data_IF_710188187015
#
_entry.id   IF_710188187015
#
_cell.length_a   1.000
_cell.length_b   1.000
_cell.length_c   1.000
_cell.angle_alpha   90.00
_cell.angle_beta   90.00
_cell.angle_gamma   90.00
#
_symmetry.space_group_name_H-M   'P 1'
#
loop_
_entity.id
_entity.type
_entity.pdbx_description
1 polymer ?
#
# COMPACT_ATOMS: atom_id res chain seq x y z
N UNK A 1 -18.17 16.32 16.41
CA UNK A 1 -16.85 15.36 16.68
C UNK A 1 -17.65 14.05 17.25
N UNK A 2 -16.98 12.84 17.01
CA UNK A 2 -17.10 11.59 17.57
C UNK A 2 -16.97 12.07 19.40
N UNK A 3 -16.20 12.42 19.87
CA UNK A 3 -15.26 13.02 20.97
C UNK A 3 -16.50 13.80 21.85
N UNK A 4 -17.05 13.90 21.29
CA UNK A 4 -18.35 15.08 22.44
C UNK A 4 -19.57 14.05 22.42
N UNK A 5 -19.64 12.87 21.66
CA UNK A 5 -20.59 12.13 21.98
C UNK A 5 -20.68 11.19 23.26
N UNK A 6 -21.88 11.24 23.88
CA UNK A 6 -21.95 10.44 25.52
C UNK A 6 -21.74 9.36 25.61
N UNK A 7 -22.01 8.40 24.76
CA UNK A 7 -21.62 7.24 24.72
C UNK A 7 -20.54 6.79 23.72
N UNK A 8 -19.79 7.49 23.58
CA UNK A 8 -18.11 7.01 23.18
C UNK A 8 -17.34 7.55 23.57
N UNK A 9 -16.70 6.41 24.37
CA UNK A 9 -15.02 6.59 24.74
C UNK A 9 -13.92 6.63 23.69
N UNK A 10 -13.07 7.40 22.97
CA UNK A 10 -12.05 7.30 22.17
C UNK A 10 -11.04 7.24 23.37
N UNK A 11 -10.36 6.14 22.99
CA UNK A 11 -8.75 5.51 23.53
C UNK A 11 -7.86 5.93 22.42
N UNK A 12 -7.00 7.36 21.99
CA UNK A 12 -5.65 7.31 21.53
C UNK A 12 -4.63 6.84 22.31
N UNK A 13 -3.44 6.43 21.54
CA UNK A 13 -2.26 5.74 21.75
C UNK A 13 -2.85 4.60 22.46
N UNK A 14 -4.02 3.66 22.22
CA UNK A 14 -3.75 2.06 22.82
C UNK A 14 -3.59 1.59 21.54
N UNK A 15 -3.11 0.24 21.59
CA UNK A 15 -2.61 -0.66 20.81
C UNK A 15 -2.83 -1.74 20.76
N UNK A 16 -3.95 -2.50 20.10
CA UNK A 16 -4.58 -3.65 20.47
C UNK A 16 -3.80 -4.70 20.32
N UNK A 17 -3.63 -5.69 21.06
CA UNK A 17 -2.13 -7.12 20.76
C UNK A 17 -3.28 -8.25 20.19
N UNK A 18 -4.48 -8.40 21.31
CA UNK A 18 -5.33 -9.62 20.39
C UNK A 18 -6.68 -9.74 20.97
N UNK A 19 -7.25 -10.89 20.58
CA UNK A 19 -9.17 -10.60 20.50
C UNK A 19 -8.92 -12.25 21.68
N UNK A 20 -9.68 -11.82 22.64
CA UNK A 20 -9.62 -12.39 23.69
C UNK A 20 -10.91 -13.45 23.48
N UNK A 21 -10.54 -14.78 23.11
CA UNK A 21 -11.48 -15.74 22.67
C UNK A 21 -11.13 -17.47 23.43
N UNK A 22 -11.91 -18.61 23.38
CA UNK A 22 -11.95 -19.46 24.41
C UNK A 22 -10.46 -20.18 24.42
N UNK A 23 -9.45 -19.52 23.10
CA UNK A 23 -8.51 -20.31 23.43
C UNK A 23 -7.48 -19.53 24.81
N UNK A 24 -8.06 -18.04 25.06
CA UNK A 24 -7.43 -17.89 26.35
C UNK A 24 -7.58 -18.08 27.67
N UNK A 25 -8.79 -19.01 27.37
CA UNK A 25 -9.25 -19.87 29.13
C UNK A 25 -8.80 -21.19 28.40
N UNK A 26 -7.37 -21.55 27.74
CA UNK A 26 -6.99 -22.68 27.71
C UNK A 26 -7.82 -23.69 27.40
N UNK A 27 -8.98 -23.33 26.31
CA UNK A 27 -9.80 -24.28 25.50
C UNK A 27 -9.11 -24.57 24.31
N UNK A 28 -9.30 -25.90 24.10
CA UNK A 28 -8.11 -26.21 22.46
C UNK A 28 -9.81 -25.86 21.42
N UNK A 29 -9.26 -24.36 20.76
CA UNK A 29 -10.18 -24.15 19.60
C UNK A 29 -9.18 -24.01 18.11
N UNK A 30 -10.05 -24.42 17.34
CA UNK A 30 -9.20 -24.67 16.11
C UNK A 30 -10.32 -23.88 14.67
N UNK A 31 -9.90 -23.01 13.93
CA UNK A 31 -10.59 -22.31 12.91
C UNK A 31 -11.97 -22.97 12.17
N UNK A 32 -12.07 -24.40 12.57
CA UNK A 32 -13.51 -25.26 12.76
C UNK A 32 -14.60 -25.24 14.02
N UNK A 33 -13.95 -24.34 14.90
CA UNK A 33 -14.59 -24.78 16.01
C UNK A 33 -15.95 -23.93 16.02
N UNK A 34 -17.27 -24.51 16.47
CA UNK A 34 -18.60 -24.10 16.39
C UNK A 34 -18.29 -23.68 17.61
N UNK A 35 -19.05 -22.25 17.69
CA UNK A 35 -18.98 -21.01 18.82
C UNK A 35 -17.90 -20.67 19.13
N UNK A 36 -17.16 -20.11 18.27
CA UNK A 36 -15.96 -19.39 18.73
C UNK A 36 -16.85 -17.89 18.93
N UNK A 37 -16.42 -17.30 19.58
CA UNK A 37 -16.80 -16.47 20.93
C UNK A 37 -15.68 -15.03 20.94
N UNK A 38 -16.20 -14.05 20.76
CA UNK A 38 -14.83 -12.76 21.19
C UNK A 38 -15.48 -12.39 22.36
N UNK A 39 -14.37 -11.91 23.83
CA UNK A 39 -14.98 -11.65 24.97
C UNK A 39 -14.36 -10.00 24.63
N UNK A 40 -13.74 -9.42 24.00
CA UNK A 40 -12.85 -8.45 23.74
C UNK A 40 -11.41 -8.36 23.00
N UNK A 41 -10.60 -7.28 23.91
CA UNK A 41 -8.87 -7.40 23.52
C UNK A 41 -8.19 -6.80 24.63
N UNK A 42 -6.80 -7.65 24.62
CA UNK A 42 -5.61 -7.41 25.38
C UNK A 42 -5.46 -6.08 24.43
N UNK A 43 -5.61 -4.88 24.92
CA UNK A 43 -4.56 -3.51 24.84
C UNK A 43 -3.74 -3.20 25.20
N UNK A 44 -2.31 -2.62 24.68
CA UNK A 44 -1.55 -2.28 25.21
C UNK A 44 -1.99 -0.41 25.09
N UNK A 45 -2.01 0.42 26.72
CA UNK A 45 -1.73 1.40 26.89
C UNK A 45 -0.44 2.28 26.46
N UNK A 46 -0.01 2.57 25.54
CA UNK A 46 1.52 3.40 25.22
C UNK A 46 1.82 4.35 26.17
N UNK A 47 0.66 4.72 26.56
CA UNK A 47 1.35 5.92 27.37
C UNK A 47 1.50 5.55 29.18
N UNK A 48 1.04 4.41 29.48
CA UNK A 48 1.03 3.84 31.00
C UNK A 48 2.31 2.74 30.47
N UNK A 49 2.06 2.28 29.24
CA UNK A 49 3.06 0.76 28.85
C UNK A 49 2.51 -0.28 29.66
N UNK A 50 0.82 -0.10 30.07
CA UNK A 50 0.73 -1.55 30.53
C UNK A 50 -0.55 -1.68 29.73
N UNK A 51 -1.10 -3.04 29.81
CA UNK A 51 -1.65 -3.94 29.26
C UNK A 51 -2.92 -3.76 29.72
N UNK A 52 -3.95 -3.56 28.65
CA UNK A 52 -5.18 -3.34 29.61
C UNK A 52 -6.16 -4.88 29.38
N UNK A 53 -7.56 -5.27 29.79
CA UNK A 53 -8.07 -5.89 29.21
C UNK A 53 -9.37 -5.57 29.49
N UNK A 54 -9.78 -5.21 27.83
CA UNK A 54 -11.08 -4.82 27.68
C UNK A 54 -12.12 -5.26 27.34
N UNK A 55 -12.94 -5.92 28.05
CA UNK A 55 -14.38 -6.76 28.06
C UNK A 55 -15.46 -6.13 26.56
N UNK A 56 -16.06 -6.82 26.15
CA UNK A 56 -17.02 -6.17 25.17
C UNK A 56 -18.14 -7.20 25.25
N UNK A 57 -19.20 -7.16 24.70
CA UNK A 57 -20.23 -7.96 24.57
C UNK A 57 -20.24 -8.13 22.70
N UNK A 58 -19.54 -7.42 22.36
CA UNK A 58 -19.47 -7.21 20.46
C UNK A 58 -18.12 -5.99 20.38
N UNK A 59 -17.26 -7.20 19.14
CA UNK A 59 -15.73 -6.35 18.88
C UNK A 59 -15.87 -6.38 17.85
N UNK A 60 -15.67 -4.91 17.09
CA UNK A 60 -15.47 -4.42 15.57
C UNK A 60 -14.20 -4.49 15.52
N UNK A 61 -13.89 -5.38 14.20
CA UNK A 61 -11.70 -5.02 13.93
C UNK A 61 -12.27 -3.90 12.59
N UNK A 62 -11.65 -2.75 13.03
CA UNK A 62 -11.63 -1.52 11.64
C UNK A 62 -10.12 -1.37 11.64
N UNK A 63 -9.43 -2.11 11.64
CA UNK A 63 -7.82 -1.47 11.81
C UNK A 63 -7.23 -1.21 10.68
N UNK A 64 -7.71 -1.13 9.19
CA UNK A 64 -7.46 -1.09 8.14
C UNK A 64 -6.75 -2.26 7.34
N UNK A 65 -5.51 -2.38 6.23
CA UNK A 65 -5.02 -2.90 5.30
C UNK A 65 -3.72 -3.65 5.76
N UNK A 66 -3.09 -4.47 4.92
CA UNK A 66 -1.48 -4.64 5.14
C UNK A 66 -0.31 -4.14 4.28
N UNK A 67 -0.70 -2.82 3.83
CA UNK A 67 0.09 -2.22 2.68
C UNK A 67 1.01 -2.36 3.15
N UNK A 68 1.42 -1.78 4.09
CA UNK A 68 3.02 -1.74 4.65
C UNK A 68 4.08 -3.54 4.35
N UNK A 69 3.33 -4.44 4.25
CA UNK A 69 4.19 -5.34 3.75
C UNK A 69 4.64 -5.26 2.86
N UNK A 70 4.87 -4.75 1.93
CA UNK A 70 5.62 -4.32 0.62
C UNK A 70 6.55 -3.30 0.86
N UNK A 71 7.13 -3.28 0.02
CA UNK A 71 8.85 -2.05 0.51
C UNK A 71 8.58 -0.41 -0.39
N UNK A 72 7.39 -0.40 -1.05
CA UNK A 72 6.57 0.18 -1.88
C UNK A 72 4.98 0.56 -1.73
N UNK A 73 4.88 1.55 -1.43
CA UNK A 73 3.43 1.76 -0.92
C UNK A 73 2.26 3.02 -1.04
N UNK A 74 1.25 3.41 -1.27
CA UNK A 74 0.64 4.51 -0.62
C UNK A 74 -0.06 4.27 0.34
N UNK A 75 0.05 3.39 1.48
CA UNK A 75 -1.03 3.18 2.17
C UNK A 75 -0.38 3.95 3.23
N UNK A 76 -0.80 4.40 4.54
CA UNK A 76 -0.71 5.22 5.69
C UNK A 76 0.34 4.40 6.37
N UNK A 77 1.24 4.75 7.28
CA UNK A 77 2.19 3.97 7.92
C UNK A 77 1.65 2.93 8.63
N UNK A 78 0.45 3.23 9.17
CA UNK A 78 -0.42 2.36 10.05
C UNK A 78 -1.21 1.25 9.49
N UNK A 79 -1.14 0.84 8.40
CA UNK A 79 -1.76 0.07 7.60
C UNK A 79 -0.65 -1.07 7.42
N UNK A 80 -0.58 -2.04 8.58
CA UNK A 80 0.53 -2.90 9.14
C UNK A 80 -0.08 -4.48 9.33
N UNK A 81 -1.91 -4.35 9.53
CA UNK A 81 -2.23 -5.31 9.09
C UNK A 81 -2.78 -6.76 10.60
N UNK A 82 -2.15 -5.43 11.35
CA UNK A 82 -2.33 -5.65 13.01
C UNK A 82 -3.80 -6.42 13.09
N UNK A 83 -5.15 -6.09 12.37
CA UNK A 83 -6.10 -6.65 12.35
C UNK A 83 -6.59 -7.67 11.95
N UNK A 84 -5.93 -8.20 10.59
CA UNK A 84 -6.11 -9.21 9.97
C UNK A 84 -5.21 -10.23 11.11
N UNK A 85 -3.45 -9.96 11.72
CA UNK A 85 -3.27 -10.79 12.36
C UNK A 85 -3.95 -11.14 13.51
N UNK A 86 -4.19 -10.08 14.49
CA UNK A 86 -5.44 -10.49 15.52
C UNK A 86 -6.84 -11.40 14.95
N UNK A 87 -7.38 -10.98 14.28
CA UNK A 87 -8.08 -12.15 13.82
C UNK A 87 -7.72 -13.91 13.52
N UNK A 88 -6.57 -13.46 12.54
CA UNK A 88 -6.30 -14.82 12.46
C UNK A 88 -5.68 -15.90 13.65
N UNK A 89 -5.16 -15.12 14.06
CA UNK A 89 -4.71 -15.50 15.70
C UNK A 89 -5.74 -15.98 16.68
N UNK A 90 -6.97 -15.49 16.67
CA UNK A 90 -8.18 -15.45 17.12
C UNK A 90 -8.70 -16.74 16.32
N UNK A 91 -8.17 -17.26 15.58
CA UNK A 91 -8.63 -18.86 14.49
C UNK A 91 -10.18 -18.01 13.97
N UNK A 92 -9.98 -16.44 13.08
CA UNK A 92 -10.82 -16.07 12.23
C UNK A 92 -10.37 -16.90 11.25
N UNK A 93 -11.41 -16.92 10.58
CA UNK A 93 -11.37 -17.51 8.76
C UNK A 93 -10.85 -16.26 7.90
N UNK A 94 -9.86 -16.21 7.40
CA UNK A 94 -8.90 -15.27 6.54
C UNK A 94 -8.82 -15.91 5.02
N UNK A 95 -9.29 -14.68 4.43
CA UNK A 95 -9.66 -15.33 2.78
C UNK A 95 -9.16 -13.98 2.01
N UNK A 96 -8.85 -14.61 0.46
CA UNK A 96 -8.17 -13.89 -0.44
C UNK A 96 -7.47 -12.62 -0.10
N UNK A 97 -6.01 -13.10 0.90
CA UNK A 97 -4.93 -12.39 1.02
C UNK A 97 -3.96 -12.28 0.14
N UNK A 98 -4.09 -12.98 -1.74
CA UNK A 98 -3.53 -13.17 -2.49
C UNK A 98 -3.66 -11.88 -3.46
N UNK A 99 -4.86 -11.35 -3.31
CA UNK A 99 -5.47 -10.67 -3.81
C UNK A 99 -5.21 -9.29 -3.37
N UNK A 100 -4.05 -8.88 -3.67
CA UNK A 100 -3.51 -7.40 -3.60
C UNK A 100 -3.51 -6.57 -4.72
N UNK A 101 -4.16 -5.42 -4.56
CA UNK A 101 -4.35 -4.00 -5.47
C UNK A 101 -3.05 -3.56 -5.49
N UNK A 102 -2.61 -3.34 -6.33
CA UNK A 102 -1.67 -2.05 -6.63
C UNK A 102 -1.63 -0.83 -7.27
N UNK A 103 -1.80 -0.17 -7.49
CA UNK A 103 -2.31 1.20 -7.42
C UNK A 103 -1.34 1.74 -8.59
N UNK A 104 -1.60 1.53 -9.84
CA UNK A 104 -0.36 1.46 -11.07
C UNK A 104 0.61 2.76 -11.27
N UNK A 105 -0.54 3.73 -10.49
CA UNK A 105 0.36 5.29 -10.66
C UNK A 105 0.78 5.77 -9.29
N UNK A 106 1.54 5.10 -8.60
CA UNK A 106 2.44 6.09 -7.32
C UNK A 106 3.69 6.80 -7.78
N UNK A 107 3.79 8.27 -6.60
CA UNK A 107 4.80 8.81 -7.52
C UNK A 107 6.22 8.52 -6.75
N UNK A 108 7.14 8.71 -7.47
CA UNK A 108 8.39 7.57 -7.28
C UNK A 108 9.33 8.67 -6.83
N UNK A 109 9.99 8.56 -5.40
CA UNK A 109 10.34 9.17 -5.01
C UNK A 109 11.25 8.70 -3.75
N UNK A 110 12.53 7.87 -4.44
CA UNK A 110 13.17 6.99 -3.19
C UNK A 110 13.66 7.49 -1.77
N UNK A 111 13.26 8.44 -1.64
CA UNK A 111 13.70 8.93 -0.10
C UNK A 111 12.01 8.85 0.47
N UNK A 112 11.06 9.24 -0.67
CA UNK A 112 9.86 9.28 0.51
C UNK A 112 9.11 8.20 0.76
N UNK A 113 8.50 7.31 1.95
CA UNK A 113 7.34 6.71 2.09
C UNK A 113 6.39 7.25 3.45
N UNK A 114 4.84 6.68 3.11
CA UNK A 114 4.87 6.57 2.07
C UNK A 114 4.36 7.02 0.63
N UNK A 115 4.61 6.33 -0.29
CA UNK A 115 4.95 6.92 -1.78
C UNK A 115 3.54 8.07 -2.26
N UNK A 116 3.36 8.99 -2.40
CA UNK A 116 2.67 9.87 -2.40
C UNK A 116 1.57 9.07 -4.00
N UNK A 117 0.23 9.10 -4.00
CA UNK A 117 -0.70 8.66 -4.66
C UNK A 117 -0.96 9.58 -5.88
N UNK A 118 -0.65 9.40 -7.07
CA UNK A 118 -1.20 9.76 -8.46
C UNK A 118 -2.54 9.13 -8.88
N UNK A 119 -3.43 9.89 -8.52
CA UNK A 119 -4.81 9.53 -8.82
C UNK A 119 -5.33 9.20 -10.07
N UNK A 120 -6.19 8.40 -10.23
CA UNK A 120 -6.05 7.57 -11.37
C UNK A 120 -6.96 8.52 -12.36
N UNK A 121 -8.01 9.84 -11.58
CA UNK A 121 -8.27 10.72 -12.49
C UNK A 121 -7.31 11.40 -13.40
N UNK A 122 -6.05 11.58 -13.20
CA UNK A 122 -5.27 12.08 -14.00
C UNK A 122 -5.30 11.61 -15.49
N UNK A 123 -4.90 10.03 -15.18
CA UNK A 123 -5.15 9.06 -16.34
C UNK A 123 -6.51 9.43 -17.12
N UNK A 124 -7.67 9.58 -16.76
CA UNK A 124 -8.64 10.11 -16.87
C UNK A 124 -8.91 11.38 -17.24
N UNK A 125 -8.14 12.39 -17.54
CA UNK A 125 -7.89 13.76 -17.68
C UNK A 125 -6.98 13.53 -19.08
N UNK A 126 -6.56 12.27 -19.56
CA UNK A 126 -5.87 11.79 -20.62
C UNK A 126 -4.27 11.95 -20.18
N UNK A 127 -3.85 11.67 -18.96
CA UNK A 127 -2.21 11.47 -19.12
C UNK A 127 -1.83 10.09 -19.71
N UNK A 128 -0.76 10.32 -20.28
CA UNK A 128 -0.01 9.15 -21.29
C UNK A 128 1.14 8.64 -20.76
N UNK A 129 1.03 6.58 -20.91
CA UNK A 129 2.22 6.19 -20.07
C UNK A 129 3.36 6.18 -21.15
N UNK A 130 4.66 6.53 -20.73
CA UNK A 130 5.65 6.48 -21.38
C UNK A 130 6.98 5.87 -20.65
N UNK A 131 7.52 5.05 -21.54
CA UNK A 131 8.68 4.78 -21.21
C UNK A 131 9.99 5.67 -20.75
N UNK A 132 10.86 5.95 -20.55
CA UNK A 132 12.22 6.79 -20.47
C UNK A 132 12.44 7.35 -21.77
N UNK A 133 12.66 5.95 -22.41
CA UNK A 133 12.40 6.96 -24.04
C UNK A 133 11.62 7.67 -24.43
N UNK A 134 10.80 8.12 -24.14
CA UNK A 134 9.38 8.88 -24.90
C UNK A 134 8.22 7.79 -25.59
N UNK A 135 8.65 6.69 -25.42
CA UNK A 135 7.51 5.83 -26.28
C UNK A 135 6.89 5.46 -25.48
N UNK A 136 5.09 5.15 -25.83
CA UNK A 136 3.89 4.88 -25.58
C UNK A 136 4.19 3.37 -25.38
N UNK A 137 3.93 2.72 -24.60
CA UNK A 137 3.82 1.13 -24.62
C UNK A 137 2.72 0.36 -23.94
N UNK A 138 1.38 1.24 -23.52
CA UNK A 138 -0.19 0.34 -23.18
C UNK A 138 -0.28 0.08 -24.65
N UNK A 139 -0.02 0.43 -26.18
CA UNK A 139 -0.88 0.49 -27.36
C UNK A 139 -1.03 -1.75 -27.51
N UNK A 140 0.34 -2.25 -26.60
CA UNK A 140 0.80 -3.40 -26.21
C UNK A 140 -0.11 -4.58 -25.64
N UNK A 141 -0.90 -3.82 -24.67
CA UNK A 141 -1.17 -4.48 -23.54
C UNK A 141 -2.77 -4.76 -23.58
N UNK A 142 -3.54 -3.30 -23.97
CA UNK A 142 -4.68 -3.09 -24.09
C UNK A 142 -5.61 -1.76 -24.78
N UNK A 143 -6.48 -2.36 -25.86
CA UNK A 143 -7.02 -1.59 -26.67
C UNK A 143 -7.27 0.33 -25.95
N UNK A 144 -7.95 0.10 -24.56
CA UNK A 144 -7.66 1.50 -23.96
C UNK A 144 -6.72 1.98 -23.35
N UNK A 145 -5.51 1.52 -24.13
CA UNK A 145 -4.14 2.20 -23.21
C UNK A 145 -3.99 2.74 -22.05
N UNK A 146 -3.77 3.86 -21.46
CA UNK A 146 -3.95 4.25 -20.38
C UNK A 146 -4.60 4.24 -19.16
N UNK A 147 -5.70 4.37 -20.34
CA UNK A 147 -7.37 4.03 -19.79
C UNK A 147 -7.52 2.88 -19.10
N UNK A 148 -6.72 1.58 -19.39
CA UNK A 148 -6.75 0.10 -19.02
C UNK A 148 -7.50 0.17 -17.70
N UNK A 149 -7.72 -0.90 -17.18
CA UNK A 149 -8.14 -1.76 -15.93
C UNK A 149 -6.93 -1.34 -15.09
N UNK A 150 -6.79 -0.83 -13.42
CA UNK A 150 -5.80 -0.83 -12.62
C UNK A 150 -4.89 -2.06 -12.55
N UNK A 151 -5.55 -3.39 -12.92
CA UNK A 151 -4.24 -4.18 -12.52
C UNK A 151 -3.40 -5.06 -14.10
N UNK A 152 -4.68 -4.82 -15.07
CA UNK A 152 -3.65 -5.01 -16.53
C UNK A 152 -3.15 -3.35 -16.64
N UNK A 153 -2.80 -2.48 -16.22
CA UNK A 153 -1.80 -0.89 -16.31
C UNK A 153 -0.59 -1.72 -15.18
N UNK A 154 -0.78 -1.88 -13.90
CA UNK A 154 0.19 -2.14 -13.38
C UNK A 154 1.06 -3.08 -13.07
N UNK A 155 0.53 -4.32 -14.43
CA UNK A 155 1.28 -5.56 -14.82
C UNK A 155 2.02 -4.81 -15.90
N UNK A 156 1.68 -4.20 -16.57
CA UNK A 156 2.35 -3.47 -17.86
C UNK A 156 3.67 -2.61 -17.79
N UNK A 157 3.10 -2.04 -16.83
CA UNK A 157 4.26 -0.84 -16.26
C UNK A 157 5.45 -1.75 -15.81
N UNK A 158 4.99 -2.51 -14.78
CA UNK A 158 5.96 -3.87 -14.24
C UNK A 158 6.96 -5.27 -15.10
N UNK A 159 6.23 -5.38 -16.33
CA UNK A 159 6.54 -6.12 -17.59
C UNK A 159 7.76 -5.02 -17.81
N UNK A 160 7.73 -3.58 -18.69
CA UNK A 160 8.03 -3.22 -19.27
C UNK A 160 9.76 -2.63 -18.19
N UNK A 161 9.23 -2.19 -17.16
CA UNK A 161 10.24 -2.05 -15.88
C UNK A 161 11.48 -3.19 -15.75
N UNK A 162 10.76 -4.38 -15.73
CA UNK A 162 11.48 -5.42 -15.45
C UNK A 162 12.13 -5.91 -16.40
N UNK A 163 11.88 -5.46 -17.88
CA UNK A 163 12.31 -6.40 -19.24
C UNK A 163 13.56 -5.17 -19.53
N UNK A 164 13.42 -3.87 -19.21
CA UNK A 164 14.51 -2.99 -19.20
C UNK A 164 15.33 -2.17 -18.31
N UNK A 165 15.13 -3.11 -16.67
CA UNK A 165 15.64 -2.61 -15.59
C UNK A 165 15.81 -0.93 -15.53
N UNK A 166 14.62 -0.16 -15.75
CA UNK A 166 13.81 0.81 -15.71
C UNK A 166 13.46 0.91 -13.71
N UNK A 167 13.95 1.98 -13.48
CA UNK A 167 13.19 2.30 -11.71
C UNK A 167 11.75 2.70 -11.85
N UNK A 168 11.23 3.10 -13.29
CA UNK A 168 9.94 3.86 -13.12
C UNK A 168 9.94 4.18 -14.97
N UNK A 169 8.49 4.65 -14.64
CA UNK A 169 7.94 4.71 -16.10
C UNK A 169 7.08 6.32 -16.17
N UNK A 170 7.07 7.33 -16.77
CA UNK A 170 6.24 8.33 -16.91
C UNK A 170 4.83 8.39 -17.32
N UNK A 171 4.67 8.99 -16.53
CA UNK A 171 2.95 9.96 -16.35
C UNK A 171 2.94 10.98 -17.36
N UNK A 172 2.26 11.43 -18.73
CA UNK A 172 2.51 12.24 -19.50
C UNK A 172 1.25 13.24 -19.40
N UNK A 173 1.05 14.11 -18.94
CA UNK A 173 0.39 15.10 -19.75
C UNK A 173 0.92 16.39 -20.58
N UNK A 174 2.16 16.58 -21.19
CA UNK A 174 2.85 18.01 -21.60
C UNK A 174 1.41 17.88 -23.01
N UNK A 175 0.58 17.37 -22.98
CA UNK A 175 0.12 17.90 -25.02
C UNK A 175 -1.68 18.22 -24.16
N UNK A 176 -1.79 18.75 -22.89
CA UNK A 176 -2.74 19.05 -22.38
C UNK A 176 -2.32 21.10 -21.48
N UNK A 177 -3.20 21.71 -21.83
CA UNK A 177 -3.21 22.79 -21.38
C UNK A 177 -2.43 22.79 -19.69
N UNK A 178 -1.51 23.49 -19.57
CA UNK A 178 -0.49 23.60 -18.11
C UNK A 178 -1.15 24.29 -16.97
N UNK A 179 -2.05 25.29 -17.87
CA UNK A 179 -2.85 26.03 -16.41
C UNK A 179 -4.24 25.23 -16.28
N UNK A 180 -5.14 25.20 -16.98
CA UNK A 180 -5.93 24.07 -16.65
C UNK A 180 -5.11 22.51 -15.74
N UNK A 181 -4.76 21.85 -16.27
CA UNK A 181 -4.04 20.92 -15.36
C UNK A 181 -3.79 21.09 -14.07
N UNK A 182 -2.86 22.12 -13.92
CA UNK A 182 -3.07 22.96 -12.49
C UNK A 182 -3.76 22.96 -11.59
N UNK A 183 -5.14 23.68 -12.18
CA UNK A 183 -6.57 24.07 -11.55
C UNK A 183 -6.94 22.54 -11.08
N UNK A 184 -6.90 21.80 -11.60
CA UNK A 184 -7.31 20.42 -11.90
C UNK A 184 -7.04 19.47 -10.69
N UNK A 185 -5.19 19.58 -10.70
CA UNK A 185 -4.69 18.63 -9.62
C UNK A 185 -3.75 19.92 -8.79
N UNK A 186 -3.90 20.69 -7.86
CA UNK A 186 -3.26 21.63 -7.44
C UNK A 186 -2.39 20.49 -6.47
N UNK A 187 -2.70 19.34 -5.44
CA UNK A 187 -2.11 18.77 -4.60
C UNK A 187 -0.92 17.87 -5.23
N UNK A 188 -1.21 17.33 -6.27
CA UNK A 188 -0.29 16.58 -7.63
C UNK A 188 0.88 17.98 -7.73
N UNK A 189 0.68 19.02 -8.30
CA UNK A 189 1.57 20.25 -8.93
C UNK A 189 2.22 20.58 -7.43
N UNK A 190 1.97 20.57 -6.83
CA UNK A 190 2.63 20.97 -5.79
C UNK A 190 3.55 19.57 -5.11
N UNK A 191 3.20 18.63 -4.81
CA UNK A 191 4.03 17.34 -4.63
C UNK A 191 5.30 17.10 -5.90
N UNK A 192 4.93 17.77 -6.96
CA UNK A 192 6.10 17.62 -7.80
C UNK A 192 7.30 17.76 -7.40
N UNK A 193 8.49 17.22 -7.17
CA UNK A 193 9.76 17.91 -7.22
C UNK A 193 9.82 18.54 -8.61
N UNK A 194 10.23 19.91 -8.46
CA UNK A 194 10.81 20.96 -9.49
C UNK A 194 11.93 19.83 -10.63
N UNK A 195 11.19 19.28 -11.26
CA UNK A 195 12.47 18.15 -12.12
C UNK A 195 13.16 18.90 -12.79
N UNK A 196 14.97 19.56 -12.43
CA UNK A 196 15.78 19.89 -13.16
C UNK A 196 16.22 18.68 -14.24
N UNK A 197 15.69 18.89 -15.57
CA UNK A 197 15.88 17.63 -16.72
C UNK A 197 17.21 18.26 -17.16
N UNK A 198 18.73 17.40 -17.26
CA UNK A 198 19.64 17.95 -17.74
C UNK A 198 19.59 18.04 -18.87
N UNK A 199 18.63 18.30 -19.74
CA UNK A 199 18.41 18.36 -21.05
C UNK A 199 17.51 20.03 -21.35
N UNK A 200 17.13 20.19 -20.34
CA UNK A 200 15.91 21.11 -20.17
C UNK A 200 16.49 22.29 -19.08
N UNK A 201 16.99 23.64 -19.71
CA UNK A 201 17.69 24.96 -18.62
C UNK A 201 16.44 25.46 -17.65
N UNK A 202 15.41 25.24 -17.58
CA UNK A 202 13.78 25.08 -16.45
C UNK A 202 13.27 24.37 -16.10
N UNK A 203 12.61 24.32 -14.47
CA UNK A 203 12.31 23.49 -14.23
C UNK A 203 10.68 23.10 -14.73
N UNK A 204 10.28 22.26 -15.35
CA UNK A 204 9.40 21.52 -16.10
C UNK A 204 8.31 20.85 -15.42
N UNK A 205 6.88 22.01 -15.02
CA UNK A 205 6.10 20.78 -14.35
C UNK A 205 5.38 20.10 -14.73
N UNK A 206 5.61 19.04 -16.05
CA UNK A 206 4.87 18.68 -17.10
C UNK A 206 5.72 17.77 -17.12
N UNK A 207 6.42 17.35 -16.17
CA UNK A 207 7.15 15.86 -16.31
C UNK A 207 6.78 15.23 -14.47
N UNK A 208 5.43 14.40 -14.83
CA UNK A 208 5.44 13.80 -13.51
C UNK A 208 5.66 12.79 -13.47
N UNK A 209 7.36 12.76 -13.16
CA UNK A 209 8.20 11.47 -12.40
C UNK A 209 7.92 10.44 -11.54
N UNK A 210 7.47 9.29 -12.27
CA UNK A 210 6.57 8.42 -11.45
C UNK A 210 5.46 7.42 -11.53
N UNK A 211 6.02 6.57 -11.83
CA UNK A 211 4.77 5.49 -11.94
C UNK A 211 5.60 3.95 -11.64
N UNK A 212 4.92 3.74 -9.98
CA UNK A 212 5.24 2.40 -9.79
C UNK A 212 7.01 2.03 -9.23
N UNK A 213 7.18 1.81 -8.28
CA UNK A 213 8.44 1.04 -7.83
C UNK A 213 7.62 -0.03 -7.04
N UNK A 214 7.77 -1.34 -8.30
CA UNK A 214 7.36 -2.62 -8.04
C UNK A 214 8.24 -3.42 -7.99
N UNK A 215 9.51 -3.68 -6.49
CA UNK A 215 10.81 -4.13 -6.36
C UNK A 215 10.68 -5.46 -5.89
N UNK A 216 10.44 -6.46 -6.49
CA UNK A 216 10.31 -7.73 -5.88
C UNK A 216 12.18 -7.94 -5.13
N UNK A 217 12.17 -7.87 -4.60
CA UNK A 217 13.68 -8.55 -3.86
C UNK A 217 13.88 -9.95 -4.80
N UNK A 218 14.86 -9.92 -5.95
CA UNK A 218 16.13 -10.78 -5.93
C UNK A 218 16.78 -10.91 -4.90
N UNK A 219 16.45 -11.46 -3.54
CA UNK A 219 17.60 -12.10 -2.72
C UNK A 219 18.29 -13.09 -3.25
N UNK A 220 19.24 -13.24 -4.57
CA UNK A 220 20.28 -14.17 -4.32
C UNK A 220 20.77 -14.82 -3.20
N UNK A 221 19.93 -15.98 -2.88
CA UNK A 221 20.44 -16.73 -1.53
C UNK A 221 21.80 -17.26 -2.05
N UNK A 222 22.90 -16.96 -2.01
CA UNK A 222 23.98 -17.76 -2.12
C UNK A 222 23.75 -19.31 -0.95
N UNK A 223 23.31 -20.18 -1.73
CA UNK A 223 23.07 -21.26 -1.10
C UNK A 223 24.11 -21.83 -0.39
N UNK A 224 25.27 -21.53 0.54
CA UNK A 224 26.00 -21.85 1.18
C UNK A 224 25.68 -23.60 1.52
N UNK A 225 26.54 -24.40 0.72
CA UNK A 225 26.96 -25.71 1.64
C UNK A 225 26.90 -25.69 2.36
N UNK A 226 25.93 -26.64 2.88
CA UNK A 226 26.67 -27.05 4.54
C UNK A 226 28.15 -28.23 4.86
N UNK A 227 28.97 -27.55 5.34
CA UNK A 227 29.95 -28.53 5.11
C UNK A 227 29.55 -29.58 5.99
N UNK A 228 30.11 -31.04 5.75
CA UNK A 228 29.61 -32.07 6.17
C UNK A 228 30.67 -32.55 7.19
N UNK A 229 30.87 -32.08 8.61
CA UNK A 229 31.38 -32.79 9.51
C UNK A 229 30.97 -34.07 9.65
N UNK A 230 32.12 -35.06 9.19
CA UNK A 230 31.70 -36.72 9.43
C UNK A 230 32.49 -36.66 10.81
N UNK A 231 31.94 -37.83 11.64
CA UNK A 231 32.88 -39.07 12.51
C UNK A 231 33.79 -38.48 13.34
#
# INVERSE_FOLDING_TARGET
SVRKHPNITVLEHHFAIDLLTQHHLGEFVTRHTRGLACFGAYVLNLESNEIETVLAKFTVVAAGGCGNVYSSTTNPSVATGDGIAMCHRAKAITENMEFIQFHPTSLYHPAEKPNFLITEAMRGYGAILRLQNGEEFMDKYHPMKSLAPRDVTARAIYTEMTRRGEDFVYLDVRHKDPEQTRRHFPNIYEKMPLARHRHHPRPDPRHTGGTLLLRRRKRSISTAKPRSDGS
#
